data_IF_019461956116
#
_entry.id   IF_019461956116
#
_cell.length_a   1.000
_cell.length_b   1.000
_cell.length_c   1.000
_cell.angle_alpha   90.00
_cell.angle_beta   90.00
_cell.angle_gamma   90.00
#
_symmetry.space_group_name_H-M   'P 1'
#
loop_
_entity.id
_entity.type
_entity.pdbx_description
1 polymer ?
#
# COMPACT_ATOMS: atom_id res chain seq x y z
N UNK A 1 -18.69 11.19 43.38
CA UNK A 1 -18.35 11.18 42.28
C UNK A 1 -19.08 11.05 41.20
N UNK A 2 -19.74 11.49 40.45
CA UNK A 2 -20.63 11.59 39.43
C UNK A 2 -19.72 11.66 38.31
N UNK A 3 -19.14 10.44 37.51
CA UNK A 3 -18.53 10.83 36.71
C UNK A 3 -19.85 11.30 35.32
N UNK A 4 -19.93 12.53 34.57
CA UNK A 4 -20.66 12.81 34.23
C UNK A 4 -20.58 12.15 32.81
N UNK A 5 -21.97 11.11 32.18
CA UNK A 5 -21.38 10.70 30.84
C UNK A 5 -20.66 11.32 29.61
N UNK A 6 -20.78 12.91 29.65
CA UNK A 6 -20.19 13.10 28.70
C UNK A 6 -18.58 13.36 28.42
N UNK A 7 -18.23 12.58 29.81
CA UNK A 7 -16.37 12.51 30.19
C UNK A 7 -16.07 11.26 29.22
N UNK A 8 -16.74 10.15 29.88
CA UNK A 8 -16.89 8.88 29.27
C UNK A 8 -16.85 9.15 27.71
N UNK A 9 -17.53 9.67 27.05
CA UNK A 9 -17.97 9.81 25.61
C UNK A 9 -17.07 10.03 25.19
N UNK A 10 -16.19 11.39 25.70
CA UNK A 10 -14.93 12.03 24.90
C UNK A 10 -13.53 10.85 24.76
N UNK A 11 -13.36 10.41 26.41
CA UNK A 11 -12.56 9.67 26.49
C UNK A 11 -12.57 8.19 25.59
N UNK A 12 -13.65 8.21 25.62
CA UNK A 12 -13.57 6.90 24.48
C UNK A 12 -13.82 7.34 23.09
N UNK A 13 -13.87 8.58 22.81
CA UNK A 13 -13.78 8.94 21.04
C UNK A 13 -12.07 9.37 20.63
N UNK A 14 -11.27 9.23 22.10
CA UNK A 14 -9.74 9.27 21.44
C UNK A 14 -9.04 7.71 21.82
N UNK A 15 -9.91 7.17 22.31
CA UNK A 15 -9.41 5.45 21.98
C UNK A 15 -9.46 4.91 21.28
N UNK A 16 -10.90 4.87 20.76
CA UNK A 16 -11.75 4.28 19.45
C UNK A 16 -10.83 4.64 17.87
N UNK A 17 -9.83 5.48 17.74
CA UNK A 17 -9.15 5.40 16.78
C UNK A 17 -8.02 4.71 17.04
N UNK A 18 -6.90 5.07 18.03
CA UNK A 18 -5.92 4.32 18.59
C UNK A 18 -6.29 2.44 18.73
N UNK A 19 -7.14 2.19 19.01
CA UNK A 19 -7.65 0.90 19.13
C UNK A 19 -7.58 0.30 17.57
N UNK A 20 -8.38 1.48 16.63
CA UNK A 20 -8.25 0.89 15.30
C UNK A 20 -7.26 0.52 14.35
N UNK A 21 -6.46 1.47 14.85
CA UNK A 21 -5.13 1.87 14.26
C UNK A 21 -4.50 0.36 14.81
N UNK A 22 -3.91 0.44 16.19
CA UNK A 22 -3.73 -1.12 16.60
C UNK A 22 -4.06 -1.96 15.58
N UNK A 23 -5.27 -2.72 16.22
CA UNK A 23 -6.06 -3.55 15.70
C UNK A 23 -5.95 -3.54 13.94
N UNK A 24 -5.52 -2.37 13.34
CA UNK A 24 -5.12 -2.79 11.50
C UNK A 24 -3.29 -3.26 11.66
N UNK A 25 -2.77 -2.71 12.42
CA UNK A 25 -1.52 -3.16 12.59
C UNK A 25 -1.09 -4.34 12.45
N UNK A 26 -1.61 -4.55 13.68
CA UNK A 26 -1.92 -6.08 14.31
C UNK A 26 -2.43 -7.57 12.96
N UNK A 27 -3.73 -6.97 12.68
CA UNK A 27 -4.33 -7.45 11.38
C UNK A 27 -3.43 -7.73 9.96
N UNK A 28 -2.53 -6.40 9.49
CA UNK A 28 -1.43 -6.43 8.36
C UNK A 28 -0.48 -7.35 8.67
N UNK A 29 0.26 -7.32 9.95
CA UNK A 29 1.02 -8.35 10.37
C UNK A 29 0.31 -9.59 9.99
N UNK A 30 -0.72 -10.08 10.87
CA UNK A 30 -1.17 -11.31 10.37
C UNK A 30 -1.66 -11.99 9.39
N UNK A 31 -2.03 -10.64 8.26
CA UNK A 31 -1.83 -11.45 6.36
C UNK A 31 -0.42 -11.76 6.15
N UNK A 32 0.32 -10.76 6.33
CA UNK A 32 1.57 -10.86 6.02
C UNK A 32 2.41 -12.04 6.43
N UNK A 33 1.83 -12.77 7.79
CA UNK A 33 2.01 -14.57 8.30
C UNK A 33 0.75 -15.22 7.95
N UNK A 34 -0.15 -15.10 7.26
CA UNK A 34 -0.86 -15.93 6.67
C UNK A 34 -1.47 -15.47 4.72
N UNK A 35 -0.71 -15.80 4.13
CA UNK A 35 -0.77 -15.79 2.41
C UNK A 35 -2.34 -16.00 2.09
N UNK A 36 -3.31 -17.06 2.85
CA UNK A 36 -4.40 -17.44 2.52
C UNK A 36 -5.65 -16.51 3.05
N UNK A 37 -5.33 -15.25 4.29
CA UNK A 37 -5.92 -14.53 4.65
C UNK A 37 -5.67 -13.28 3.50
N UNK A 38 -4.60 -13.21 3.09
CA UNK A 38 -4.27 -12.31 1.89
C UNK A 38 -4.95 -12.11 1.25
N UNK A 39 -5.44 -13.36 0.62
CA UNK A 39 -6.16 -13.69 -0.96
C UNK A 39 -7.50 -13.83 -0.83
N UNK A 40 -7.90 -14.11 0.48
CA UNK A 40 -9.49 -13.77 1.20
C UNK A 40 -9.58 -12.30 1.15
N UNK A 41 -9.05 -11.17 0.83
CA UNK A 41 -8.84 -10.15 1.83
C UNK A 41 -8.48 -9.42 0.64
N UNK A 42 -8.49 -9.96 -0.41
CA UNK A 42 -8.03 -9.47 -2.03
C UNK A 42 -9.59 -9.66 -2.55
N UNK A 43 -10.61 -10.60 -1.79
CA UNK A 43 -11.84 -10.47 -2.87
C UNK A 43 -12.82 -9.76 -2.00
N UNK A 44 -13.06 -8.42 -2.19
CA UNK A 44 -14.56 -8.08 -1.93
C UNK A 44 -15.64 -8.72 -0.94
N UNK A 45 -16.01 -9.75 -2.29
CA UNK A 45 -17.45 -10.60 -1.35
C UNK A 45 -16.95 -11.73 -0.48
N UNK A 46 -15.38 -12.02 -0.69
CA UNK A 46 -15.27 -13.48 0.25
C UNK A 46 -14.67 -12.56 1.52
N UNK A 47 -14.33 -11.53 1.51
CA UNK A 47 -13.57 -10.93 3.04
C UNK A 47 -15.36 -10.16 3.59
N UNK A 48 -16.39 -9.74 2.51
CA UNK A 48 -17.62 -9.36 3.38
C UNK A 48 -18.15 -10.18 3.99
N UNK A 49 -18.70 -11.65 3.23
CA UNK A 49 -18.78 -12.74 3.85
C UNK A 49 -18.34 -13.32 5.53
N UNK A 50 -16.88 -13.62 5.06
CA UNK A 50 -16.12 -13.52 5.99
C UNK A 50 -16.18 -12.73 7.57
N UNK A 51 -16.65 -11.62 7.03
CA UNK A 51 -16.95 -10.47 8.26
C UNK A 51 -18.23 -10.99 8.63
N UNK A 52 -19.17 -11.14 7.89
CA UNK A 52 -20.51 -11.31 8.49
C UNK A 52 -20.56 -12.36 9.18
N UNK A 53 -19.88 -13.67 8.77
CA UNK A 53 -19.51 -15.02 9.46
C UNK A 53 -19.39 -14.96 10.67
N UNK A 54 -17.85 -13.79 10.66
CA UNK A 54 -17.41 -13.59 12.32
C UNK A 54 -18.29 -13.14 12.86
N UNK A 55 -19.07 -12.08 12.43
CA UNK A 55 -19.88 -11.17 13.53
C UNK A 55 -21.02 -12.61 14.27
N UNK A 56 -21.70 -13.06 13.02
CA UNK A 56 -22.65 -14.11 13.49
C UNK A 56 -22.27 -15.03 14.28
N UNK A 57 -20.98 -15.71 14.11
CA UNK A 57 -20.39 -16.76 15.29
C UNK A 57 -19.79 -15.56 16.74
N UNK A 58 -19.20 -14.53 16.68
CA UNK A 58 -19.50 -13.82 17.61
C UNK A 58 -20.77 -13.18 18.95
N UNK A 59 -21.74 -13.24 17.72
CA UNK A 59 -23.02 -13.23 18.32
C UNK A 59 -23.63 -14.17 19.17
N UNK A 60 -23.30 -15.28 18.61
CA UNK A 60 -23.79 -16.88 18.58
C UNK A 60 -23.32 -17.15 19.63
N UNK A 61 -21.98 -17.01 19.91
CA UNK A 61 -21.22 -17.56 21.22
C UNK A 61 -21.58 -16.62 22.43
N UNK A 62 -22.11 -15.44 22.32
CA UNK A 62 -22.67 -14.45 23.07
C UNK A 62 -24.16 -14.92 23.50
N UNK A 63 -25.13 -15.65 22.99
CA UNK A 63 -26.14 -15.61 23.16
C UNK A 63 -26.27 -17.04 23.63
N UNK A 64 -25.74 -18.05 22.91
CA UNK A 64 -25.95 -19.66 23.12
C UNK A 64 -25.06 -19.50 24.93
N UNK A 65 -24.37 -19.35 25.25
CA UNK A 65 -24.02 -19.41 26.76
C UNK A 65 -24.45 -18.65 27.57
N UNK A 66 -25.02 -16.94 27.16
CA UNK A 66 -25.91 -16.74 28.86
C UNK A 66 -27.75 -17.67 28.73
N UNK A 67 -27.71 -18.19 27.29
CA UNK A 67 -29.30 -19.00 27.75
C UNK A 67 -29.13 -20.16 28.40
N UNK A 68 -28.21 -20.57 28.44
CA UNK A 68 -28.02 -21.93 28.55
C UNK A 68 -27.06 -22.39 29.88
N UNK A 69 -26.23 -21.82 30.22
CA UNK A 69 -25.26 -21.81 31.47
C UNK A 69 -24.40 -21.26 31.67
N UNK A 70 -24.69 -20.17 32.83
CA UNK A 70 -23.74 -19.24 33.06
C UNK A 70 -22.25 -18.28 32.92
N UNK A 71 -21.75 -19.01 31.66
CA UNK A 71 -20.81 -18.44 30.89
C UNK A 71 -20.17 -17.36 30.40
N UNK A 72 -20.00 -16.77 31.67
CA UNK A 72 -19.69 -15.46 31.54
C UNK A 72 -17.84 -15.20 30.19
N UNK A 73 -17.28 -16.18 30.90
CA UNK A 73 -16.28 -15.87 30.01
C UNK A 73 -16.36 -16.42 28.27
N UNK A 74 -17.30 -16.99 28.01
CA UNK A 74 -17.26 -17.33 26.74
C UNK A 74 -18.23 -16.36 26.09
N UNK A 75 -18.93 -15.66 26.86
CA UNK A 75 -20.05 -14.02 26.28
C UNK A 75 -19.21 -13.07 26.15
N UNK A 76 -18.11 -13.09 27.06
CA UNK A 76 -17.08 -12.41 27.06
C UNK A 76 -15.76 -12.96 25.94
N UNK A 77 -15.48 -13.64 25.50
CA UNK A 77 -14.65 -14.30 23.92
C UNK A 77 -15.96 -13.83 23.14
N UNK A 78 -16.54 -14.18 22.85
CA UNK A 78 -17.86 -14.01 21.89
C UNK A 78 -17.93 -12.42 21.65
N UNK A 79 -18.13 -11.57 22.22
CA UNK A 79 -18.21 -10.25 22.32
C UNK A 79 -16.83 -9.66 21.90
N UNK A 80 -15.57 -10.03 22.30
CA UNK A 80 -14.70 -9.91 21.56
C UNK A 80 -14.69 -9.87 20.34
N UNK A 81 -14.92 -11.06 19.90
CA UNK A 81 -15.19 -12.05 18.45
C UNK A 81 -15.90 -10.79 17.77
N UNK A 82 -17.14 -10.54 18.14
CA UNK A 82 -17.95 -9.65 17.57
C UNK A 82 -17.63 -8.37 17.41
N UNK A 83 -16.44 -7.38 18.19
CA UNK A 83 -16.11 -6.14 18.50
C UNK A 83 -14.73 -6.44 17.02
N UNK A 84 -14.11 -7.29 17.19
CA UNK A 84 -12.94 -7.28 15.98
C UNK A 84 -13.68 -7.99 14.87
N UNK A 85 -14.81 -8.24 14.48
CA UNK A 85 -15.55 -8.24 12.98
C UNK A 85 -15.85 -6.97 12.38
N UNK A 86 -16.27 -6.31 13.53
CA UNK A 86 -16.33 -4.81 13.67
C UNK A 86 -15.64 -3.85 13.10
N UNK A 87 -14.77 -4.23 13.38
CA UNK A 87 -13.34 -2.95 13.57
C UNK A 87 -12.27 -3.64 12.61
N UNK A 88 -12.84 -4.67 11.91
CA UNK A 88 -11.99 -5.28 10.89
C UNK A 88 -12.01 -4.36 10.09
N UNK A 89 -10.86 -4.05 8.97
CA UNK A 89 -10.75 -3.17 7.95
C UNK A 89 -11.80 -3.62 7.03
N UNK A 90 -12.51 -2.74 6.23
CA UNK A 90 -13.12 -2.89 5.17
C UNK A 90 -12.32 -3.96 4.08
N UNK A 91 -12.75 -4.57 3.26
CA UNK A 91 -11.92 -4.75 1.74
C UNK A 91 -11.74 -3.78 1.48
N UNK A 92 -10.35 -3.63 0.88
CA UNK A 92 -10.15 -2.45 0.44
C UNK A 92 -10.71 -2.29 -0.92
N UNK A 93 -11.71 -1.33 -1.12
CA UNK A 93 -12.39 -0.60 -1.99
C UNK A 93 -11.47 -0.35 -2.99
N UNK A 94 -11.72 -0.73 -4.09
CA UNK A 94 -10.24 -0.58 -5.14
C UNK A 94 -9.50 0.71 -5.15
N UNK A 95 -8.92 0.92 -4.68
CA UNK A 95 -7.39 1.89 -4.31
C UNK A 95 -8.12 2.96 -5.21
N UNK A 96 -8.05 4.27 -5.14
CA UNK A 96 -8.12 5.13 -6.52
C UNK A 96 -6.45 4.69 -7.21
N UNK A 97 -5.26 4.05 -6.54
CA UNK A 97 -4.21 3.62 -7.25
C UNK A 97 -4.44 2.72 -8.04
N UNK A 98 -5.38 1.49 -7.65
CA UNK A 98 -5.67 0.63 -8.36
C UNK A 98 -6.08 0.78 -10.07
N UNK A 99 -7.45 1.78 -9.51
CA UNK A 99 -8.16 2.00 -10.22
C UNK A 99 -7.35 2.88 -11.31
N UNK A 100 -6.60 3.66 -11.20
CA UNK A 100 -5.89 4.64 -11.93
C UNK A 100 -5.00 3.47 -12.48
N UNK A 101 -3.92 2.44 -12.11
CA UNK A 101 -3.03 1.37 -12.49
C UNK A 101 -3.97 0.78 -13.69
N UNK A 102 -4.69 0.25 -13.41
CA UNK A 102 -5.89 -0.46 -14.70
C UNK A 102 -6.51 0.32 -15.56
N UNK A 103 -6.81 2.13 -15.34
CA UNK A 103 -7.03 2.86 -16.58
C UNK A 103 -5.55 3.39 -17.50
N UNK A 104 -4.31 3.28 -16.82
CA UNK A 104 -3.36 3.25 -17.23
C UNK A 104 -1.98 2.21 -17.86
N UNK A 105 -2.97 0.83 -18.02
CA UNK A 105 -2.59 -0.13 -17.89
C UNK A 105 -1.33 -1.04 -17.53
N UNK A 106 -1.18 -0.06 -16.09
CA UNK A 106 -0.07 -0.28 -15.71
C UNK A 106 -0.29 -1.53 -14.85
N UNK A 107 1.26 -2.42 -15.14
CA UNK A 107 1.63 -3.69 -14.13
C UNK A 107 2.09 -3.67 -12.72
N UNK A 108 2.67 -2.53 -12.62
CA UNK A 108 3.40 -2.08 -11.49
C UNK A 108 2.99 -0.89 -10.81
N UNK A 109 2.94 -0.42 -9.79
CA UNK A 109 3.17 0.87 -9.12
C UNK A 109 3.85 0.66 -7.88
N UNK A 110 5.35 1.35 -8.13
CA UNK A 110 5.95 2.08 -6.97
C UNK A 110 5.83 3.34 -6.21
N UNK A 111 5.49 3.54 -5.20
CA UNK A 111 4.71 4.27 -4.60
C UNK A 111 6.29 4.80 -3.37
N UNK A 112 6.00 6.37 -2.74
CA UNK A 112 7.28 6.86 -2.01
C UNK A 112 8.37 7.92 -2.44
N UNK A 113 8.03 8.07 -4.06
CA UNK A 113 9.37 8.13 -4.46
C UNK A 113 9.02 10.02 -4.90
N UNK A 114 9.83 11.05 -4.78
CA UNK A 114 9.88 12.37 -4.79
C UNK A 114 10.76 12.83 -5.90
N UNK A 115 9.67 13.67 -6.53
CA UNK A 115 10.29 13.98 -8.09
C UNK A 115 10.36 15.78 -7.73
N UNK A 116 11.62 16.33 -8.28
CA UNK A 116 11.20 17.70 -8.28
C UNK A 116 11.95 17.98 -9.86
N UNK A 117 10.69 18.96 -10.70
CA UNK A 117 10.41 19.68 -12.38
C UNK A 117 11.90 20.96 -11.95
N UNK A 118 13.90 21.01 -12.41
CA UNK A 118 14.04 21.70 -12.44
C UNK A 118 13.71 22.22 -10.91
N UNK A 119 13.23 23.90 -10.86
CA UNK A 119 13.46 24.71 -9.82
C UNK A 119 12.30 24.46 -8.99
N UNK A 120 11.11 23.83 -9.65
CA UNK A 120 9.80 23.38 -9.38
C UNK A 120 10.22 23.10 -7.78
N UNK A 121 8.81 22.91 -6.40
CA UNK A 121 8.94 22.34 -5.17
C UNK A 121 8.54 20.70 -5.85
N UNK A 122 9.55 20.27 -4.53
CA UNK A 122 9.68 18.53 -4.69
C UNK A 122 7.86 17.77 -4.36
N UNK A 123 8.09 17.35 -5.08
CA UNK A 123 6.61 16.42 -5.42
C UNK A 123 6.48 15.18 -5.13
N UNK A 124 5.67 14.48 -3.85
CA UNK A 124 5.74 13.04 -3.51
C UNK A 124 4.86 12.75 -5.39
N UNK A 125 5.78 11.27 -5.82
CA UNK A 125 5.58 11.09 -7.38
C UNK A 125 5.45 9.42 -7.08
N UNK A 126 3.76 8.22 -7.99
CA UNK A 126 4.17 7.41 -7.79
C UNK A 126 4.35 6.95 -8.80
N UNK A 127 5.36 6.18 -9.42
CA UNK A 127 5.72 5.50 -10.59
C UNK A 127 4.36 4.23 -10.87
N UNK A 128 3.36 4.57 -12.24
CA UNK A 128 3.06 3.44 -13.10
C UNK A 128 4.01 2.82 -14.05
N UNK A 129 4.24 1.65 -13.57
CA UNK A 129 4.65 1.28 -15.13
C UNK A 129 3.55 0.35 -16.10
N UNK A 130 3.41 0.41 -17.10
CA UNK A 130 2.73 -0.18 -17.99
C UNK A 130 3.98 -0.68 -18.54
N UNK A 131 3.68 -1.64 -19.92
CA UNK A 131 5.16 -2.12 -21.00
C UNK A 131 5.49 -1.13 -22.05
N UNK A 132 4.54 -0.24 -22.09
CA UNK A 132 5.10 0.79 -23.03
C UNK A 132 5.67 2.60 -22.77
N UNK A 133 4.72 2.83 -21.24
CA UNK A 133 5.22 3.85 -20.75
C UNK A 133 5.62 4.27 -19.55
N UNK A 134 5.92 4.97 -18.71
CA UNK A 134 5.89 5.20 -17.38
C UNK A 134 5.64 6.33 -17.11
N UNK A 135 4.57 6.68 -15.92
CA UNK A 135 4.22 7.69 -15.23
C UNK A 135 4.24 7.85 -14.43
N UNK A 136 5.24 9.04 -14.29
CA UNK A 136 4.93 9.88 -12.29
C UNK A 136 4.25 10.58 -12.37
N UNK A 137 3.07 10.44 -11.83
CA UNK A 137 1.72 10.81 -11.28
C UNK A 137 2.15 11.79 -9.85
N UNK A 138 1.45 12.69 -9.34
CA UNK A 138 1.23 13.28 -7.94
C UNK A 138 0.16 12.28 -7.04
N UNK A 139 0.10 12.64 -6.15
CA UNK A 139 -0.66 12.23 -4.89
C UNK A 139 -2.26 12.86 -5.54
N UNK A 140 -2.68 13.83 -6.87
CA UNK A 140 -3.65 13.53 -7.24
C UNK A 140 -3.99 13.58 -8.67
N UNK A 141 -3.10 12.56 -8.77
CA UNK A 141 -2.74 11.72 -10.12
C UNK A 141 -2.87 12.13 -11.53
N UNK A 142 -2.47 13.92 -11.45
CA UNK A 142 -1.82 14.46 -12.75
C UNK A 142 -0.47 14.42 -12.47
N UNK A 143 -0.37 13.92 -14.19
CA UNK A 143 0.75 13.78 -14.96
C UNK A 143 2.03 14.49 -14.42
N UNK A 144 3.14 14.14 -13.75
CA UNK A 144 4.58 15.31 -13.71
C UNK A 144 5.24 14.63 -15.27
N UNK A 145 5.64 13.56 -15.16
CA UNK A 145 6.39 13.02 -16.31
C UNK A 145 5.69 11.69 -16.99
N UNK A 146 6.29 11.78 -18.18
CA UNK A 146 5.78 10.48 -19.02
C UNK A 146 6.46 10.13 -20.07
N UNK A 147 6.92 8.97 -19.39
CA UNK A 147 8.38 8.40 -20.06
C UNK A 147 8.29 7.49 -21.34
N UNK A 148 8.16 7.56 -22.83
CA UNK A 148 7.61 5.99 -23.28
C UNK A 148 9.23 5.15 -23.58
N UNK A 149 9.27 3.58 -22.83
CA UNK A 149 10.14 2.85 -21.86
C UNK A 149 10.89 2.66 -23.49
N UNK A 150 10.70 2.23 -24.73
CA UNK A 150 11.61 2.48 -25.70
C UNK A 150 12.47 3.47 -25.44
N UNK A 151 12.02 5.09 -25.73
CA UNK A 151 13.30 5.73 -25.47
C UNK A 151 14.17 5.85 -24.52
N UNK A 152 14.20 5.35 -23.25
CA UNK A 152 14.92 5.13 -22.66
C UNK A 152 16.31 4.93 -22.72
N UNK A 153 17.40 5.51 -22.91
CA UNK A 153 18.93 5.77 -23.28
C UNK A 153 19.53 5.33 -22.36
N UNK A 154 19.18 5.64 -20.93
CA UNK A 154 19.88 5.31 -19.47
C UNK A 154 18.90 5.29 -18.51
N UNK A 155 19.52 4.66 -17.37
CA UNK A 155 18.54 3.79 -16.23
C UNK A 155 19.67 4.18 -15.03
N UNK A 156 20.12 4.40 -13.92
CA UNK A 156 21.09 4.18 -13.01
C UNK A 156 20.46 4.45 -11.37
N UNK A 157 20.35 3.41 -10.62
CA UNK A 157 20.37 3.48 -9.53
C UNK A 157 21.45 3.99 -8.15
N UNK A 158 21.49 5.33 -7.92
CA UNK A 158 22.49 5.33 -6.93
C UNK A 158 22.09 5.73 -5.37
N UNK A 159 22.90 5.53 -4.59
CA UNK A 159 22.71 6.10 -3.49
C UNK A 159 22.99 7.54 -3.20
N UNK A 160 21.95 8.39 -2.66
CA UNK A 160 22.29 9.51 -2.29
C UNK A 160 22.23 10.00 -0.75
N UNK A 161 22.50 11.47 -0.58
CA UNK A 161 22.82 11.97 0.62
C UNK A 161 21.80 11.59 1.39
N UNK A 162 20.27 11.86 1.19
CA UNK A 162 19.19 11.25 2.22
C UNK A 162 18.37 9.61 1.97
N UNK A 163 18.98 8.85 1.16
CA UNK A 163 18.38 7.68 0.46
C UNK A 163 19.01 7.48 -1.24
N UNK A 164 17.97 6.84 -1.71
CA UNK A 164 18.68 6.20 -3.29
C UNK A 164 17.81 6.97 -4.47
N UNK A 165 18.26 7.53 -5.56
CA UNK A 165 17.98 7.76 -6.42
C UNK A 165 17.72 7.00 -7.84
N UNK A 166 16.50 7.27 -8.33
CA UNK A 166 16.59 6.54 -9.83
C UNK A 166 16.49 8.09 -10.39
N UNK A 167 17.55 7.78 -11.13
CA UNK A 167 17.85 8.45 -12.83
C UNK A 167 17.36 7.74 -13.79
N UNK A 168 16.23 8.30 -14.77
CA UNK A 168 15.90 8.02 -15.89
C UNK A 168 16.15 8.82 -17.39
N UNK A 169 16.97 8.70 -17.83
CA UNK A 169 17.05 9.35 -19.40
C UNK A 169 16.27 9.12 -20.62
N UNK A 170 15.85 9.56 -21.53
CA UNK A 170 15.50 9.67 -22.58
C UNK A 170 15.39 10.86 -23.61
N UNK A 171 16.24 10.61 -24.48
CA UNK A 171 16.64 11.59 -25.65
C UNK A 171 17.34 12.81 -24.76
N UNK A 172 17.14 14.06 -24.50
CA UNK A 172 17.96 15.03 -24.00
C UNK A 172 17.34 15.14 -22.53
N UNK A 173 16.52 14.65 -22.53
CA UNK A 173 15.40 14.94 -21.57
C UNK A 173 16.09 14.01 -19.94
N UNK A 174 15.92 13.99 -18.73
CA UNK A 174 16.32 13.77 -17.30
C UNK A 174 15.28 14.09 -16.97
N UNK A 175 14.84 12.64 -16.05
CA UNK A 175 14.29 12.57 -14.51
C UNK A 175 15.08 11.92 -13.41
N UNK A 176 14.82 12.46 -12.34
CA UNK A 176 15.12 11.53 -10.91
C UNK A 176 14.26 12.00 -10.02
N UNK A 177 14.07 10.75 -9.62
CA UNK A 177 13.42 10.14 -8.55
C UNK A 177 14.03 9.79 -7.30
N UNK A 178 13.56 10.32 -6.30
CA UNK A 178 14.56 10.09 -4.55
C UNK A 178 13.34 9.32 -3.83
N UNK A 179 14.16 7.97 -3.12
CA UNK A 179 13.22 7.50 -2.41
C UNK A 179 14.28 8.00 -0.87
N UNK A 180 13.04 7.86 -0.22
CA UNK A 180 13.75 8.19 1.32
C UNK A 180 13.35 6.93 2.48
N UNK A 181 14.21 6.59 3.62
CA UNK A 181 13.77 5.76 4.44
C UNK A 181 14.34 4.31 4.16
N UNK A 182 14.15 3.82 4.88
CA UNK A 182 14.65 2.28 5.12
C UNK A 182 14.56 1.83 4.23
N UNK A 183 13.83 1.57 3.51
CA UNK A 183 13.40 0.81 2.03
C UNK A 183 13.73 1.49 0.73
N UNK A 184 14.19 2.76 1.10
CA UNK A 184 14.61 3.48 -0.63
C UNK A 184 15.32 2.99 -1.32
N UNK A 185 16.44 1.98 -1.24
CA UNK A 185 16.77 1.32 -1.56
C UNK A 185 16.03 0.19 -2.89
N UNK A 186 15.35 -0.34 -1.90
CA UNK A 186 14.34 -1.00 -2.14
C UNK A 186 13.30 -0.72 -3.04
N UNK A 187 12.82 0.17 -3.11
CA UNK A 187 12.02 1.04 -3.90
C UNK A 187 12.61 1.36 -5.55
N UNK A 188 13.70 1.74 -5.26
CA UNK A 188 14.56 2.39 -6.09
C UNK A 188 14.79 1.20 -7.01
N UNK A 189 15.14 0.34 -6.52
CA UNK A 189 15.80 -0.78 -7.42
C UNK A 189 14.10 -1.99 -8.22
N UNK A 190 12.80 -1.99 -7.33
CA UNK A 190 11.91 -2.35 -7.74
C UNK A 190 11.51 -1.30 -9.18
N UNK A 191 11.13 -0.28 -9.07
CA UNK A 191 11.33 0.62 -9.83
C UNK A 191 12.05 0.47 -10.86
N UNK A 192 13.32 0.25 -10.68
CA UNK A 192 14.29 0.21 -12.21
C UNK A 192 14.10 -1.51 -12.82
N UNK A 193 13.62 -2.47 -11.81
CA UNK A 193 13.79 -3.73 -12.60
C UNK A 193 12.18 -4.05 -13.12
N UNK A 194 11.28 -3.20 -12.54
CA UNK A 194 10.22 -3.18 -13.16
C UNK A 194 10.09 -2.26 -15.11
N UNK A 195 10.81 -1.28 -14.84
CA UNK A 195 10.71 -0.83 -15.94
C UNK A 195 11.66 -1.86 -17.34
N UNK A 196 12.71 -2.46 -16.66
CA UNK A 196 13.36 -3.11 -17.56
C UNK A 196 12.67 -4.85 -17.43
N UNK A 197 11.89 -4.93 -16.69
CA UNK A 197 10.85 -5.84 -17.28
C UNK A 197 9.62 -6.05 -18.25
N UNK A 198 8.97 -4.53 -18.28
CA UNK A 198 8.53 -4.23 -19.03
C UNK A 198 9.01 -3.75 -20.73
N UNK A 199 10.12 -3.71 -20.78
CA UNK A 199 10.86 -4.10 -22.43
C UNK A 199 12.33 -4.57 -22.09
N UNK A 200 12.43 -5.79 -22.58
CA UNK A 200 13.58 -6.52 -22.68
C UNK A 200 14.47 -5.71 -23.62
N UNK A 201 13.82 -4.76 -24.49
CA UNK A 201 15.01 -4.01 -25.66
C UNK A 201 15.80 -3.37 -24.49
N UNK A 202 15.13 -2.57 -23.95
CA UNK A 202 15.51 -2.03 -23.35
C UNK A 202 16.31 -2.10 -22.18
N UNK A 203 16.14 -3.57 -21.43
CA UNK A 203 17.08 -4.35 -20.28
C UNK A 203 18.65 -4.54 -21.16
N UNK A 204 18.44 -4.98 -22.55
CA UNK A 204 20.01 -4.95 -23.23
C UNK A 204 20.62 -3.89 -23.20
N UNK A 205 19.64 -2.50 -23.70
CA UNK A 205 20.94 -1.27 -23.62
C UNK A 205 21.57 -0.89 -22.54
N UNK A 206 20.39 -1.13 -21.49
CA UNK A 206 21.17 -0.52 -20.02
C UNK A 206 22.31 -1.56 -19.89
N UNK A 207 22.22 -3.12 -19.64
CA UNK A 207 23.07 -4.29 -19.28
C UNK A 207 24.65 -3.89 -20.11
N UNK A 208 23.90 -3.85 -21.72
CA UNK A 208 25.43 -3.27 -22.38
C UNK A 208 26.16 -1.96 -21.68
N UNK A 209 25.74 -0.70 -21.38
CA UNK A 209 26.10 0.11 -20.56
C UNK A 209 26.93 0.17 -18.97
N UNK A 210 26.12 -0.40 -18.85
CA UNK A 210 26.66 -1.47 -17.60
C UNK A 210 28.09 -1.57 -17.26
N UNK A 211 28.39 -2.54 -18.54
CA UNK A 211 29.41 -3.64 -19.00
C UNK A 211 30.58 -2.69 -19.31
N UNK A 212 29.87 -1.68 -19.82
CA UNK A 212 31.07 -0.88 -20.33
C UNK A 212 31.19 0.69 -19.58
N UNK A 213 30.83 0.84 -18.48
CA UNK A 213 30.96 1.29 -17.44
C UNK A 213 32.01 1.35 -16.18
N UNK A 214 32.10 -0.25 -16.04
CA UNK A 214 32.65 -1.12 -15.11
C UNK A 214 34.16 -1.49 -15.62
#
# INVERSE_FOLDING_TARGET
MSTTPTAIAAEAAKFLPRLRGFLGAAFFFALRRFPRLLQLHRNESSWALFRVALACLGAAVVVLPLSLWNGWITAIFGLVLFVVAILLPPAQLESSTDRKARELGAQTVVSGGDYQPGNAPVASVRLFISPEHVWALDSHFHPLVVVTIPEITRMRVEPAPNGWLLQVRWGDHKAEFSYQGIFAERFARLAEESILAANPSTANVVRKQRAAGA
#
